data_IF_392015718721
#
_entry.id   IF_392015718721
#
_cell.length_a   1.000
_cell.length_b   1.000
_cell.length_c   1.000
_cell.angle_alpha   90.00
_cell.angle_beta   90.00
_cell.angle_gamma   90.00
#
_symmetry.space_group_name_H-M   'P 1'
#
loop_
_entity.id
_entity.type
_entity.pdbx_description
1 polymer ?
#
# COMPACT_ATOMS: atom_id res chain seq x y z
N UNK A 1 -24.56 -55.88 -28.17
CA UNK A 1 -24.14 -56.10 -26.93
C UNK A 1 -23.78 -54.57 -26.34
N UNK A 2 -24.61 -54.24 -25.34
CA UNK A 2 -24.61 -52.88 -24.28
C UNK A 2 -23.66 -51.43 -24.74
N UNK A 3 -24.41 -50.86 -24.92
CA UNK A 3 -24.33 -49.22 -24.09
C UNK A 3 -23.47 -49.12 -23.17
N UNK A 4 -23.01 -47.50 -23.77
CA UNK A 4 -23.74 -46.49 -22.50
C UNK A 4 -23.54 -44.97 -23.33
N UNK A 5 -23.98 -44.34 -23.44
CA UNK A 5 -24.13 -42.70 -23.92
C UNK A 5 -23.62 -42.30 -22.00
N UNK A 6 -23.10 -41.49 -21.56
CA UNK A 6 -23.33 -40.70 -20.29
C UNK A 6 -22.67 -39.40 -20.43
N UNK A 7 -24.11 -38.41 -20.82
CA UNK A 7 -23.26 -36.83 -20.60
C UNK A 7 -23.09 -36.93 -19.05
N UNK A 8 -22.27 -36.14 -18.72
CA UNK A 8 -22.13 -35.39 -17.57
C UNK A 8 -21.56 -33.81 -16.84
N UNK A 9 -22.81 -33.28 -17.60
CA UNK A 9 -22.36 -31.75 -16.69
C UNK A 9 -22.09 -31.35 -15.09
N UNK A 10 -20.90 -30.66 -14.93
CA UNK A 10 -21.36 -29.54 -13.89
C UNK A 10 -20.33 -28.31 -13.98
N UNK A 11 -20.12 -27.15 -13.99
CA UNK A 11 -20.14 -26.32 -13.76
C UNK A 11 -19.07 -25.53 -12.80
N UNK A 12 -17.89 -25.23 -12.53
CA UNK A 12 -17.61 -24.56 -11.48
C UNK A 12 -16.64 -23.46 -12.26
N UNK A 13 -17.66 -22.44 -12.40
CA UNK A 13 -16.64 -21.01 -12.37
C UNK A 13 -16.12 -20.65 -10.97
N UNK A 14 -15.19 -21.27 -10.69
CA UNK A 14 -14.46 -20.57 -9.52
C UNK A 14 -14.58 -19.02 -9.15
N UNK A 15 -15.73 -18.54 -9.11
CA UNK A 15 -15.68 -17.24 -8.51
C UNK A 15 -15.06 -17.21 -7.43
N UNK A 16 -13.86 -16.61 -7.41
CA UNK A 16 -12.69 -15.93 -5.92
C UNK A 16 -13.80 -14.80 -5.90
N UNK A 17 -14.66 -14.90 -5.21
CA UNK A 17 -14.89 -13.62 -4.16
C UNK A 17 -13.90 -13.21 -3.17
N UNK A 18 -12.79 -13.06 -4.17
CA UNK A 18 -11.71 -12.60 -2.78
C UNK A 18 -12.48 -11.44 -2.32
N UNK A 19 -13.35 -12.04 -1.11
CA UNK A 19 -13.64 -11.06 0.60
C UNK A 19 -12.52 -10.17 1.03
N UNK A 20 -12.00 -9.35 0.12
CA UNK A 20 -11.02 -8.54 0.50
C UNK A 20 -11.98 -8.47 2.61
N UNK A 21 -10.56 -9.03 3.55
CA UNK A 21 -10.83 -8.92 4.17
C UNK A 21 -10.18 -7.43 4.72
N UNK A 22 -11.26 -6.03 5.06
CA UNK A 22 -10.58 -5.11 5.16
C UNK A 22 -9.92 -5.18 7.26
N UNK A 23 -9.45 -6.06 7.28
CA UNK A 23 -8.63 -5.72 8.33
C UNK A 23 -6.71 -5.52 7.97
N UNK A 24 -6.71 -4.54 8.56
CA UNK A 24 -5.12 -4.32 7.99
C UNK A 24 -3.90 -5.31 8.61
N UNK A 25 -3.61 -5.64 7.42
CA UNK A 25 -2.39 -6.97 7.45
C UNK A 25 -1.41 -6.74 8.69
N UNK A 26 -1.39 -7.88 9.11
CA UNK A 26 -0.49 -7.34 10.72
C UNK A 26 1.35 -7.41 10.10
N UNK A 27 1.73 -6.46 10.83
CA UNK A 27 3.08 -6.42 10.71
C UNK A 27 3.68 -7.29 10.65
N UNK A 28 5.11 -7.68 8.86
CA UNK A 28 5.73 -8.79 8.75
C UNK A 28 6.72 -8.19 10.07
N UNK A 29 6.84 -9.12 11.22
CA UNK A 29 8.32 -9.16 12.67
C UNK A 29 8.96 -10.00 12.17
N UNK A 30 9.04 -11.55 11.30
CA UNK A 30 9.95 -11.94 11.08
C UNK A 30 10.96 -11.48 9.66
N UNK A 31 12.29 -11.74 10.02
CA UNK A 31 13.53 -11.19 9.00
C UNK A 31 13.28 -12.06 7.52
N UNK A 32 14.02 -11.49 6.69
CA UNK A 32 13.99 -12.91 5.63
C UNK A 32 14.83 -14.54 5.51
N UNK A 33 16.25 -14.24 6.77
CA UNK A 33 16.65 -15.60 7.38
C UNK A 33 15.73 -16.32 7.85
N UNK A 34 14.98 -16.19 8.92
CA UNK A 34 14.32 -17.11 9.40
C UNK A 34 12.83 -17.52 8.80
N UNK A 35 12.81 -16.86 7.47
CA UNK A 35 11.85 -17.73 6.71
C UNK A 35 12.80 -18.28 5.68
N UNK A 36 13.24 -18.41 5.03
CA UNK A 36 14.16 -18.95 4.15
C UNK A 36 14.95 -19.81 4.91
N UNK A 37 14.01 -21.20 5.18
CA UNK A 37 14.37 -22.06 5.72
C UNK A 37 15.43 -23.42 5.68
N UNK A 38 15.40 -23.43 3.85
CA UNK A 38 16.30 -24.53 3.14
C UNK A 38 17.29 -23.82 2.75
N UNK A 39 17.51 -22.03 3.07
CA UNK A 39 19.06 -21.21 2.21
C UNK A 39 18.95 -21.36 0.44
N UNK A 40 17.66 -21.38 0.44
CA UNK A 40 18.26 -21.57 -1.37
C UNK A 40 18.08 -20.11 -2.43
N UNK A 41 17.12 -18.69 -0.94
CA UNK A 41 17.79 -17.75 -1.24
C UNK A 41 16.28 -17.23 -1.59
N UNK A 42 15.23 -17.64 -1.46
CA UNK A 42 13.98 -17.14 -1.74
C UNK A 42 12.91 -17.51 -0.78
N UNK A 43 11.68 -17.21 -0.29
CA UNK A 43 10.57 -17.41 0.64
C UNK A 43 9.23 -18.09 0.14
N UNK A 44 9.42 -19.50 0.21
CA UNK A 44 8.74 -20.19 -0.60
C UNK A 44 7.44 -20.52 -0.07
N UNK A 45 6.27 -20.23 -0.75
CA UNK A 45 4.44 -20.34 -0.33
C UNK A 45 4.57 -20.95 1.07
N UNK A 46 4.91 -22.42 1.40
CA UNK A 46 5.12 -23.02 2.59
C UNK A 46 6.09 -22.82 3.00
N UNK A 47 7.16 -22.23 3.10
CA UNK A 47 8.05 -21.40 3.97
C UNK A 47 7.07 -19.82 4.81
N UNK A 48 6.29 -19.52 3.86
CA UNK A 48 5.85 -18.50 4.27
C UNK A 48 4.40 -18.61 5.38
N UNK A 49 3.63 -20.24 4.72
CA UNK A 49 2.22 -20.06 5.63
C UNK A 49 2.37 -20.62 6.80
N UNK A 50 3.58 -20.76 7.49
CA UNK A 50 4.00 -20.52 8.56
C UNK A 50 4.29 -19.69 9.62
N UNK A 51 4.12 -18.13 9.13
CA UNK A 51 4.40 -17.03 9.36
C UNK A 51 3.26 -16.09 8.70
N UNK A 52 3.24 -14.79 9.49
CA UNK A 52 2.38 -13.46 8.70
C UNK A 52 2.46 -13.30 7.88
N UNK A 53 3.77 -13.35 7.25
CA UNK A 53 3.97 -12.74 5.99
C UNK A 53 3.28 -13.91 4.66
N UNK A 54 3.10 -14.67 4.85
CA UNK A 54 1.71 -15.57 3.91
C UNK A 54 0.59 -14.94 3.17
N UNK A 55 -0.60 -13.45 4.15
CA UNK A 55 -1.24 -12.58 4.11
C UNK A 55 -0.74 -11.75 3.23
N UNK A 56 0.60 -11.44 3.47
CA UNK A 56 1.33 -10.45 2.39
C UNK A 56 1.71 -10.89 1.02
N UNK A 57 1.96 -12.18 0.81
CA UNK A 57 2.86 -13.29 -0.23
C UNK A 57 2.55 -12.66 -1.37
N UNK A 58 0.91 -12.24 -1.94
CA UNK A 58 0.67 -11.89 -3.04
C UNK A 58 0.97 -10.01 -3.64
N UNK A 59 1.24 -9.55 -2.08
CA UNK A 59 1.52 -8.40 -2.22
C UNK A 59 2.98 -7.95 -2.59
N UNK A 60 4.13 -9.02 -1.59
CA UNK A 60 5.34 -9.10 -2.13
C UNK A 60 5.93 -9.74 -3.39
N UNK A 61 5.19 -10.99 -3.94
CA UNK A 61 5.76 -11.71 -5.00
C UNK A 61 4.97 -10.43 -6.49
N UNK A 62 6.12 -9.30 -6.58
CA UNK A 62 5.76 -8.63 -7.59
C UNK A 62 5.43 -8.95 -9.00
N UNK A 63 6.03 -10.06 -9.23
CA UNK A 63 6.87 -10.52 -10.75
C UNK A 63 5.91 -12.05 -10.97
N UNK A 64 5.22 -12.34 -9.58
CA UNK A 64 4.52 -13.69 -10.06
C UNK A 64 4.69 -15.08 -9.97
N UNK A 65 6.17 -15.46 -9.61
CA UNK A 65 6.90 -16.52 -9.68
C UNK A 65 6.46 -17.69 -8.50
N UNK A 66 5.38 -17.20 -7.96
CA UNK A 66 5.35 -17.67 -6.73
C UNK A 66 6.10 -18.10 -5.62
N UNK A 67 7.36 -17.21 -5.90
CA UNK A 67 8.42 -17.13 -4.25
C UNK A 67 8.88 -15.93 -4.56
N UNK A 68 9.23 -15.26 -3.40
CA UNK A 68 9.79 -14.26 -2.54
C UNK A 68 10.80 -13.80 -2.70
N UNK A 69 11.52 -13.41 -3.76
CA UNK A 69 12.93 -13.30 -3.60
C UNK A 69 13.36 -11.69 -2.44
N UNK A 70 14.64 -11.99 -2.18
CA UNK A 70 15.13 -10.87 -1.24
C UNK A 70 15.07 -9.64 -1.85
N UNK A 71 14.78 -9.02 -3.04
CA UNK A 71 14.51 -8.05 -3.44
C UNK A 71 13.42 -7.24 -3.05
N UNK A 72 12.36 -8.24 -3.40
CA UNK A 72 10.71 -7.93 -3.12
C UNK A 72 10.48 -8.03 -1.76
N UNK A 73 11.22 -8.65 -1.01
CA UNK A 73 11.15 -9.09 0.85
C UNK A 73 11.22 -7.48 1.18
N UNK A 74 12.79 -6.75 0.88
CA UNK A 74 13.44 -5.66 1.11
C UNK A 74 12.57 -4.22 0.74
N UNK A 75 11.94 -4.54 -0.93
CA UNK A 75 10.95 -2.92 -0.98
C UNK A 75 9.76 -3.75 -0.23
N UNK A 76 8.83 -4.86 0.14
CA UNK A 76 7.84 -4.74 0.79
C UNK A 76 8.32 -3.93 1.96
N UNK A 77 9.46 -4.60 2.58
CA UNK A 77 9.59 -3.88 4.07
C UNK A 77 9.68 -2.65 4.14
N UNK A 78 10.54 -1.96 3.04
CA UNK A 78 10.46 -0.66 3.08
C UNK A 78 9.74 -0.16 2.81
N UNK A 79 8.74 -0.48 1.79
CA UNK A 79 7.42 0.64 1.56
C UNK A 79 6.11 0.21 3.22
N UNK A 80 6.06 -0.48 4.26
CA UNK A 80 5.67 -0.71 5.01
C UNK A 80 6.66 -1.16 6.15
N UNK A 81 7.34 -0.17 5.86
CA UNK A 81 8.33 0.27 7.26
C UNK A 81 7.45 1.08 8.58
N UNK A 82 7.25 2.23 8.00
CA UNK A 82 5.87 3.35 8.66
C UNK A 82 4.39 2.31 8.93
N UNK A 83 3.86 3.25 10.06
CA UNK A 83 2.33 2.25 10.30
C UNK A 83 1.61 2.54 9.62
N UNK A 84 0.56 1.84 8.78
CA UNK A 84 -0.72 1.68 7.95
C UNK A 84 -1.48 2.70 8.63
N UNK A 85 -2.13 3.66 8.00
CA UNK A 85 -2.92 4.42 8.58
C UNK A 85 -4.59 3.22 9.11
N UNK A 86 -5.06 3.25 10.10
CA UNK A 86 -6.23 2.47 9.57
C UNK A 86 -7.47 3.28 8.88
N UNK A 87 -8.83 2.25 8.38
CA UNK A 87 -9.70 2.82 7.76
C UNK A 87 -10.42 3.84 8.83
N UNK A 88 -10.59 4.71 9.73
CA UNK A 88 -11.05 5.40 10.31
C UNK A 88 -10.49 6.94 10.07
N UNK A 89 -9.20 6.79 10.55
CA UNK A 89 -8.16 8.23 9.68
C UNK A 89 -8.19 8.74 8.23
N UNK A 90 -8.31 7.22 7.22
CA UNK A 90 -8.34 7.82 5.86
C UNK A 90 -9.80 8.47 5.79
N UNK A 91 -10.90 7.75 6.36
CA UNK A 91 -12.13 8.24 6.05
C UNK A 91 -12.21 9.16 6.42
N UNK A 92 -11.93 9.55 8.08
CA UNK A 92 -11.78 11.11 8.50
C UNK A 92 -11.18 12.17 7.81
N UNK A 93 -10.04 12.32 7.19
CA UNK A 93 -9.62 13.47 6.30
C UNK A 93 -10.19 13.22 4.69
N UNK A 94 -11.05 12.65 4.44
CA UNK A 94 -11.71 12.61 3.29
C UNK A 94 -13.01 12.89 3.25
N UNK A 95 -13.89 13.33 4.75
CA UNK A 95 -14.62 13.49 5.10
C UNK A 95 -15.17 15.25 5.75
N UNK A 96 -15.82 16.42 4.61
CA UNK A 96 -16.11 17.42 4.93
C UNK A 96 -15.19 18.52 5.24
N UNK A 97 -14.97 18.94 4.29
CA UNK A 97 -14.43 20.59 4.38
C UNK A 97 -14.18 21.10 2.53
N UNK A 98 -14.84 22.39 2.26
CA UNK A 98 -13.63 22.22 1.09
C UNK A 98 -12.35 22.51 1.24
N UNK A 99 -11.84 22.33 0.26
CA UNK A 99 -10.29 21.73 0.17
C UNK A 99 -9.51 22.96 0.45
N UNK A 100 -9.99 24.05 -0.39
CA UNK A 100 -9.76 25.38 0.11
C UNK A 100 -9.28 25.87 1.82
N UNK A 101 -10.06 25.59 2.64
CA UNK A 101 -10.56 25.63 3.99
C UNK A 101 -9.43 24.77 4.76
N UNK A 102 -8.50 23.69 4.77
CA UNK A 102 -7.55 23.61 5.27
C UNK A 102 -6.36 24.43 4.57
N UNK A 103 -5.59 24.25 6.02
CA UNK A 103 -4.20 24.93 6.05
C UNK A 103 -3.43 24.30 5.21
N UNK A 104 -2.98 24.90 4.01
CA UNK A 104 -1.96 24.96 3.23
C UNK A 104 -0.61 23.92 3.82
N UNK A 105 -0.68 22.83 2.92
CA UNK A 105 0.33 22.22 2.50
C UNK A 105 2.15 22.82 2.45
N UNK A 106 2.70 23.21 3.21
CA UNK A 106 4.03 24.00 3.44
C UNK A 106 5.30 22.76 2.74
N UNK A 107 5.37 21.60 3.89
CA UNK A 107 6.32 20.66 3.43
C UNK A 107 6.84 20.03 2.47
N UNK A 108 8.08 19.64 1.70
CA UNK A 108 7.93 19.38 0.25
C UNK A 108 7.98 17.42 0.86
N UNK A 109 7.73 16.41 -0.03
CA UNK A 109 7.59 15.26 -0.25
C UNK A 109 8.50 14.66 0.52
N UNK A 110 9.78 14.92 0.39
CA UNK A 110 10.83 14.27 0.90
C UNK A 110 10.93 14.92 2.52
N UNK A 111 10.75 15.78 3.02
CA UNK A 111 10.64 16.37 4.24
C UNK A 111 9.66 15.63 5.40
N UNK A 112 8.45 15.08 4.45
CA UNK A 112 7.15 14.37 5.24
C UNK A 112 7.79 12.95 5.28
N UNK A 113 8.76 12.41 4.11
CA UNK A 113 9.00 10.75 4.06
C UNK A 113 10.04 10.60 5.24
N UNK A 114 9.80 11.02 6.22
CA UNK A 114 11.00 10.71 7.35
C UNK A 114 11.78 9.29 7.53
N UNK A 115 10.71 8.00 7.08
CA UNK A 115 11.76 6.93 6.93
C UNK A 115 12.05 6.17 6.17
N UNK A 116 11.88 7.16 4.82
CA UNK A 116 12.38 7.02 3.35
C UNK A 116 11.61 5.69 2.74
N UNK A 117 10.91 5.17 2.86
CA UNK A 117 10.06 4.03 2.60
C UNK A 117 9.26 4.58 1.09
N UNK A 118 9.12 6.10 0.79
CA UNK A 118 8.94 6.57 -0.57
C UNK A 118 7.22 6.53 -0.34
N UNK A 119 7.19 6.66 0.97
CA UNK A 119 5.46 7.22 1.00
C UNK A 119 5.45 7.89 2.11
N UNK A 120 4.41 8.66 2.09
CA UNK A 120 3.91 9.52 2.87
C UNK A 120 2.95 8.35 3.97
N UNK A 121 2.90 8.10 5.47
CA UNK A 121 2.39 7.49 6.35
C UNK A 121 1.19 8.79 7.05
N UNK A 122 0.43 8.27 7.68
CA UNK A 122 -0.86 9.02 8.37
C UNK A 122 0.11 9.50 9.59
N UNK A 123 0.55 8.88 10.07
CA UNK A 123 1.57 9.14 11.51
C UNK A 123 2.68 10.65 11.06
N UNK A 124 3.16 10.14 9.72
CA UNK A 124 4.01 11.10 8.97
C UNK A 124 3.35 12.74 8.61
N UNK A 125 2.29 12.50 8.16
CA UNK A 125 0.71 13.61 7.29
C UNK A 125 0.98 14.07 8.88
N UNK A 126 0.60 13.50 10.38
CA UNK A 126 -0.12 14.37 11.24
C UNK A 126 0.97 15.40 11.96
N UNK A 127 2.05 15.52 11.57
CA UNK A 127 3.18 16.16 12.00
C UNK A 127 3.28 17.61 11.16
N UNK A 128 2.80 17.68 10.15
CA UNK A 128 2.40 18.81 9.16
C UNK A 128 1.34 19.24 8.06
N UNK A 129 0.37 19.27 9.03
CA UNK A 129 -1.02 19.53 9.05
C UNK A 129 -1.46 18.57 7.88
N UNK A 130 -0.79 17.38 6.92
CA UNK A 130 -1.37 17.23 5.95
C UNK A 130 -2.31 16.54 5.51
N UNK A 131 -2.58 15.59 6.96
CA UNK A 131 -3.78 15.05 6.98
C UNK A 131 -5.01 15.26 6.99
N UNK A 132 -5.61 16.58 6.93
CA UNK A 132 -6.35 16.70 6.13
C UNK A 132 -6.67 16.93 4.75
N UNK A 133 -5.82 16.81 3.80
CA UNK A 133 -5.45 15.98 2.46
C UNK A 133 -5.13 14.85 2.10
N UNK A 134 -4.57 13.95 3.24
CA UNK A 134 -4.40 12.70 3.31
C UNK A 134 -5.29 11.75 2.13
N UNK A 135 -6.46 12.00 2.75
CA UNK A 135 -7.67 10.70 1.77
C UNK A 135 -8.21 11.41 0.82
N UNK A 136 -7.65 12.61 0.30
CA UNK A 136 -7.92 13.08 -1.29
C UNK A 136 -6.39 13.05 -1.95
N UNK A 137 -5.50 12.85 -1.43
CA UNK A 137 -4.56 12.53 -2.53
C UNK A 137 -4.22 10.78 -2.44
N UNK A 138 -4.52 9.91 -1.46
CA UNK A 138 -4.52 8.27 -1.62
C UNK A 138 -5.88 8.49 -2.46
N UNK A 139 -5.19 7.88 -3.93
CA UNK A 139 -6.36 8.08 -4.87
C UNK A 139 -6.71 5.96 -5.30
N UNK A 140 -5.73 5.49 -5.30
CA UNK A 140 -4.89 3.96 -5.08
C UNK A 140 -5.81 3.20 -4.10
N UNK A 141 -6.15 4.29 -2.57
CA UNK A 141 -6.48 3.53 -1.31
C UNK A 141 -5.46 2.38 -1.03
N UNK A 142 -4.56 2.92 -1.21
CA UNK A 142 -3.27 2.10 -0.04
C UNK A 142 -2.92 2.67 1.03
N UNK A 143 -3.51 3.46 1.47
CA UNK A 143 -3.94 4.26 2.78
C UNK A 143 -2.40 4.73 3.46
N UNK A 144 -1.50 4.95 2.07
CA UNK A 144 -0.33 5.94 2.23
C UNK A 144 -0.20 6.54 0.75
N UNK A 145 0.31 7.85 0.92
CA UNK A 145 0.63 8.94 -0.23
C UNK A 145 1.73 8.84 -0.50
N UNK A 146 1.98 8.02 -1.91
CA UNK A 146 2.71 8.20 -2.72
C UNK A 146 4.20 9.32 -3.18
N UNK A 147 4.82 9.62 -3.68
CA UNK A 147 5.44 10.99 -4.45
C UNK A 147 4.64 11.37 -5.80
N UNK A 148 4.01 10.35 -6.65
CA UNK A 148 3.45 10.52 -7.76
C UNK A 148 1.91 11.16 -7.33
N UNK A 149 1.57 10.68 -6.09
CA UNK A 149 -0.16 11.11 -5.72
C UNK A 149 -0.17 12.57 -4.76
N UNK A 150 1.03 12.33 -4.40
CA UNK A 150 1.58 14.31 -3.53
C UNK A 150 1.35 15.20 -4.44
N UNK A 151 2.59 14.81 -5.55
CA UNK A 151 2.68 15.71 -7.12
C UNK A 151 1.67 15.74 -7.32
N UNK A 152 0.60 15.08 -7.80
CA UNK A 152 -0.61 15.41 -8.76
C UNK A 152 -1.55 16.48 -8.10
N UNK A 153 -1.82 15.57 -6.66
CA UNK A 153 -2.96 16.53 -6.10
C UNK A 153 -2.48 18.06 -5.93
N UNK A 154 -1.14 18.14 -5.44
CA UNK A 154 -0.40 19.77 -5.66
C UNK A 154 -1.11 20.41 -7.00
N UNK A 155 -0.72 19.32 -8.35
CA UNK A 155 -0.37 20.23 -9.55
C UNK A 155 -1.80 20.23 -9.97
N UNK A 156 -3.10 19.70 -9.42
CA UNK A 156 -4.12 19.85 -9.94
C UNK A 156 -5.24 21.13 -8.79
N UNK A 157 -4.65 21.49 -7.79
CA UNK A 157 -5.27 22.52 -7.15
C UNK A 157 -4.18 23.68 -6.45
N UNK A 158 -3.02 23.43 -6.92
CA UNK A 158 -2.11 24.51 -6.83
C UNK A 158 -1.60 25.29 -5.15
N UNK A 159 -2.10 26.78 -5.60
CA UNK A 159 -1.95 27.48 -4.27
C UNK A 159 -3.23 27.53 -3.63
N UNK A 160 -4.35 26.59 -3.88
CA UNK A 160 -5.37 26.01 -3.29
C UNK A 160 -5.02 25.66 -1.77
N UNK A 161 -4.44 24.28 -2.20
CA UNK A 161 -3.93 23.63 -1.22
C UNK A 161 -2.02 23.48 -0.79
N UNK A 162 -1.29 24.41 -1.37
CA UNK A 162 0.39 24.30 -1.13
C UNK A 162 0.65 25.70 -1.23
N UNK A 163 1.58 25.59 -0.62
CA UNK A 163 2.51 26.43 -0.83
C UNK A 163 3.97 26.22 -0.81
N UNK A 164 5.01 27.39 -0.24
CA UNK A 164 6.59 27.13 -0.38
C UNK A 164 7.18 26.12 -1.10
N UNK A 165 7.55 24.69 -0.04
CA UNK A 165 8.26 24.14 -0.66
C UNK A 165 7.68 22.97 -1.19
N UNK A 166 6.20 22.76 -0.77
CA UNK A 166 5.12 21.60 -1.28
C UNK A 166 5.13 22.23 -3.00
N UNK A 167 4.69 23.39 -3.17
CA UNK A 167 4.87 23.70 -4.45
C UNK A 167 5.71 24.02 -5.72
N UNK A 168 7.18 24.64 -4.63
CA UNK A 168 8.01 24.09 -5.78
C UNK A 168 8.57 22.62 -5.75
N UNK A 169 8.21 22.01 -5.09
CA UNK A 169 9.09 20.44 -4.98
C UNK A 169 8.32 19.72 -6.02
N UNK A 170 7.04 20.18 -5.99
CA UNK A 170 5.84 19.47 -7.32
C UNK A 170 6.24 20.19 -8.63
N UNK A 171 6.50 21.69 -9.07
CA UNK A 171 6.67 22.19 -10.28
C UNK A 171 8.26 21.41 -10.66
N UNK A 172 9.05 21.16 -10.06
CA UNK A 172 10.23 20.99 -10.20
C UNK A 172 10.46 19.02 -10.63
N UNK A 173 9.46 18.54 -9.95
CA UNK A 173 9.42 16.95 -9.67
C UNK A 173 8.72 16.41 -11.67
#
# INVERSE_FOLDING_TARGET
MKKLTLASTILATLSLAACASNQGLDKIDSDFASLDNDSDGFISKVEADDDNIWQHFSNIDTNMDNQISRNEFNAYMQLNTGKVATDSEVSESAFKADITKFDKIQSSFSSLDNDKSGYISVEEADDDDISNHFGYMDVNKDKRVSKREFVTYIKKYGNAVAEDDALKSANNS
#
